data_IF_205654472553
#
_entry.id   IF_205654472553
#
_cell.length_a   1.000
_cell.length_b   1.000
_cell.length_c   1.000
_cell.angle_alpha   90.00
_cell.angle_beta   90.00
_cell.angle_gamma   90.00
#
_symmetry.space_group_name_H-M   'P 1'
#
loop_
_entity.id
_entity.type
_entity.pdbx_description
1 polymer ?
#
# COMPACT_ATOMS: atom_id res chain seq x y z
N UNK A 1 -33.27 -25.41 20.16
CA UNK A 1 -32.99 -25.08 18.74
C UNK A 1 -32.23 -23.97 18.12
N UNK A 2 -30.97 -22.95 18.62
CA UNK A 2 -30.49 -21.51 18.98
C UNK A 2 -29.27 -22.22 18.95
N UNK A 3 -28.13 -20.90 18.12
CA UNK A 3 -26.57 -21.53 18.37
C UNK A 3 -25.79 -22.59 17.30
N UNK A 4 -26.73 -23.38 17.37
CA UNK A 4 -26.00 -24.62 16.10
C UNK A 4 -25.84 -24.60 15.14
N UNK A 5 -26.81 -23.88 14.08
CA UNK A 5 -27.66 -23.56 13.25
C UNK A 5 -27.03 -22.33 12.20
N UNK A 6 -27.16 -21.15 13.25
CA UNK A 6 -26.50 -19.71 13.10
C UNK A 6 -24.81 -19.80 12.54
N UNK A 7 -23.80 -20.94 13.00
CA UNK A 7 -22.90 -20.94 12.66
C UNK A 7 -22.45 -21.60 11.94
N UNK A 8 -23.14 -22.20 11.14
CA UNK A 8 -23.26 -23.41 9.87
C UNK A 8 -23.21 -21.86 8.49
N UNK A 9 -23.35 -20.94 8.70
CA UNK A 9 -23.46 -19.79 7.79
C UNK A 9 -22.50 -18.74 7.48
N UNK A 10 -21.73 -18.95 7.79
CA UNK A 10 -20.67 -18.15 7.17
C UNK A 10 -19.10 -18.72 7.56
N UNK A 11 -19.06 -19.78 6.75
CA UNK A 11 -17.31 -19.93 6.81
C UNK A 11 -17.47 -20.71 4.85
N UNK A 12 -17.70 -19.89 3.93
CA UNK A 12 -17.02 -19.74 2.63
C UNK A 12 -15.75 -20.33 3.10
N UNK A 13 -15.46 -21.33 2.67
CA UNK A 13 -13.86 -22.16 2.67
C UNK A 13 -13.19 -21.22 1.77
N UNK A 14 -12.58 -20.73 2.09
CA UNK A 14 -11.42 -19.57 1.20
C UNK A 14 -10.51 -20.84 0.28
N UNK A 15 -10.53 -21.55 -0.48
CA UNK A 15 -9.70 -22.54 -0.96
C UNK A 15 -9.06 -21.57 -1.74
N UNK A 16 -7.72 -21.47 -1.61
CA UNK A 16 -6.46 -21.56 -2.18
C UNK A 16 -6.64 -22.26 -3.42
N UNK A 17 -6.12 -21.80 -4.76
CA UNK A 17 -6.11 -22.85 -5.70
C UNK A 17 -4.36 -22.31 -5.42
N UNK A 18 -3.65 -23.57 -5.94
CA UNK A 18 -1.72 -23.81 -5.94
C UNK A 18 -1.80 -23.79 -7.54
N UNK A 19 -0.72 -23.04 -7.90
CA UNK A 19 -0.28 -23.02 -8.98
C UNK A 19 0.58 -24.34 -9.55
N UNK A 20 0.88 -24.93 -8.21
CA UNK A 20 1.54 -26.44 -8.84
C UNK A 20 1.16 -27.44 -8.15
N UNK A 21 0.16 -28.69 -8.05
CA UNK A 21 0.39 -29.57 -7.52
C UNK A 21 0.82 -30.00 -6.07
N UNK A 22 0.85 -30.38 -4.99
CA UNK A 22 1.46 -30.34 -4.15
C UNK A 22 0.42 -31.05 -2.68
N UNK A 23 1.33 -32.73 -2.57
CA UNK A 23 1.16 -33.36 -1.57
C UNK A 23 1.21 -33.21 0.02
N UNK A 24 0.60 -32.50 0.34
CA UNK A 24 0.55 -31.84 1.88
C UNK A 24 1.14 -33.11 2.49
N UNK A 25 1.01 -34.43 2.54
CA UNK A 25 1.35 -35.33 3.46
C UNK A 25 2.49 -35.48 3.59
N UNK A 26 3.74 -34.98 1.92
CA UNK A 26 4.73 -35.29 2.11
C UNK A 26 5.56 -33.98 2.99
N UNK A 27 4.99 -33.42 3.36
CA UNK A 27 5.30 -32.08 3.94
C UNK A 27 6.40 -32.11 5.84
N UNK A 28 7.60 -32.24 5.74
CA UNK A 28 7.85 -32.39 7.54
C UNK A 28 7.94 -31.26 8.30
N UNK A 29 7.97 -29.86 7.06
CA UNK A 29 8.78 -28.63 7.92
C UNK A 29 7.92 -27.54 7.36
N UNK A 30 7.24 -26.82 8.52
CA UNK A 30 6.12 -25.94 8.01
C UNK A 30 6.67 -24.32 8.72
N UNK A 31 7.69 -23.46 7.60
CA UNK A 31 8.01 -22.55 7.88
C UNK A 31 7.36 -21.38 7.59
N UNK A 32 6.91 -20.20 8.64
CA UNK A 32 6.27 -19.17 8.53
C UNK A 32 7.28 -18.06 8.79
N UNK A 33 7.08 -16.91 7.96
CA UNK A 33 7.16 -15.32 7.61
C UNK A 33 6.53 -14.63 9.19
N UNK A 34 7.03 -13.67 9.40
CA UNK A 34 6.51 -12.87 10.51
C UNK A 34 5.28 -11.72 9.93
N UNK A 35 6.00 -10.65 9.53
CA UNK A 35 4.88 -9.43 8.76
C UNK A 35 4.48 -9.46 7.72
N UNK A 36 3.31 -9.20 8.03
CA UNK A 36 2.02 -9.37 6.89
C UNK A 36 2.43 -11.10 6.63
N UNK A 37 2.43 -12.10 7.29
CA UNK A 37 1.96 -12.83 7.00
C UNK A 37 1.44 -13.93 8.66
N UNK A 38 2.43 -13.91 9.59
CA UNK A 38 1.61 -13.66 10.90
C UNK A 38 0.95 -13.13 11.88
N UNK A 39 1.87 -11.56 11.46
CA UNK A 39 1.36 -10.41 12.29
C UNK A 39 0.66 -9.85 11.23
N UNK A 40 -0.84 -9.35 10.52
CA UNK A 40 -0.98 -8.65 9.64
C UNK A 40 -1.07 -7.60 10.04
N UNK A 41 -0.53 -6.30 10.10
CA UNK A 41 -0.63 -4.75 10.62
C UNK A 41 -2.00 -4.18 9.79
N UNK A 42 -2.60 -3.79 10.85
CA UNK A 42 -3.88 -2.81 10.43
C UNK A 42 -3.97 -1.60 9.74
N UNK A 43 -4.34 -1.44 8.46
CA UNK A 43 -4.84 -1.10 7.21
C UNK A 43 -5.82 0.13 7.05
N UNK A 44 -5.19 1.66 7.99
CA UNK A 44 -4.30 2.10 7.20
C UNK A 44 -3.48 3.37 8.60
N UNK A 45 -3.52 2.88 9.46
CA UNK A 45 -3.20 3.11 10.34
C UNK A 45 -1.89 2.61 10.66
N UNK A 46 -1.04 1.59 10.12
CA UNK A 46 0.56 0.98 10.04
C UNK A 46 0.59 2.30 8.94
N UNK A 47 0.34 2.34 7.53
CA UNK A 47 0.81 2.74 7.03
C UNK A 47 0.89 4.47 6.67
N UNK A 48 -0.11 5.26 7.66
CA UNK A 48 0.06 6.27 7.70
C UNK A 48 0.98 6.94 9.00
N UNK A 49 1.20 5.88 10.12
CA UNK A 49 2.20 6.19 10.52
C UNK A 49 3.75 6.07 10.13
N UNK A 50 3.67 4.94 9.35
CA UNK A 50 4.99 5.22 9.03
C UNK A 50 5.28 6.26 7.79
N UNK A 51 4.38 6.09 7.33
CA UNK A 51 4.48 7.67 6.23
C UNK A 51 4.82 9.01 6.85
N UNK A 52 4.14 9.07 8.15
CA UNK A 52 4.59 10.23 9.20
C UNK A 52 6.12 10.28 9.55
N UNK A 53 6.29 8.67 9.83
CA UNK A 53 7.87 8.71 10.45
C UNK A 53 8.78 9.21 8.91
N UNK A 54 8.28 9.00 8.21
CA UNK A 54 9.76 9.06 6.52
C UNK A 54 9.38 10.34 6.60
N UNK A 55 8.61 11.33 6.30
CA UNK A 55 8.47 12.59 6.49
C UNK A 55 9.48 13.80 7.60
N UNK A 56 9.07 12.89 8.87
CA UNK A 56 10.31 13.59 9.87
C UNK A 56 11.75 13.22 9.71
N UNK A 57 11.85 11.87 9.06
CA UNK A 57 13.47 11.85 8.70
C UNK A 57 13.95 12.28 7.50
N UNK A 58 13.23 12.99 6.61
CA UNK A 58 13.67 13.16 5.54
C UNK A 58 13.84 14.79 5.79
N UNK A 59 13.36 15.31 6.82
CA UNK A 59 13.64 16.87 7.24
C UNK A 59 14.41 16.77 8.11
N UNK A 60 15.05 16.06 8.66
CA UNK A 60 16.13 15.61 9.50
C UNK A 60 17.20 15.53 8.37
N UNK A 61 17.36 14.84 7.35
CA UNK A 61 18.32 15.01 6.39
C UNK A 61 18.09 15.56 5.55
N UNK A 62 17.81 17.08 5.91
CA UNK A 62 17.57 18.23 5.00
C UNK A 62 16.46 18.82 3.88
N UNK A 63 15.36 17.75 3.67
CA UNK A 63 14.46 18.21 3.11
C UNK A 63 13.46 19.15 3.61
N UNK A 64 12.97 19.74 2.58
CA UNK A 64 12.27 21.33 3.13
C UNK A 64 10.79 20.64 4.24
N UNK A 65 10.48 21.54 5.25
CA UNK A 65 9.70 21.06 6.50
C UNK A 65 8.51 21.25 5.99
N UNK A 66 8.14 21.82 5.24
CA UNK A 66 6.82 21.91 4.17
C UNK A 66 6.21 20.65 3.82
N UNK A 67 7.17 19.38 3.75
CA UNK A 67 6.61 18.07 3.50
C UNK A 67 5.76 17.57 4.52
N UNK A 68 5.84 17.66 5.70
CA UNK A 68 5.59 17.76 6.52
C UNK A 68 3.73 17.68 6.79
N UNK A 69 2.88 18.60 5.62
CA UNK A 69 2.00 18.74 5.51
C UNK A 69 1.46 17.85 4.55
N UNK A 70 1.89 17.17 4.18
CA UNK A 70 2.04 15.84 3.53
C UNK A 70 0.70 14.53 4.15
N UNK A 71 -0.21 13.99 3.20
CA UNK A 71 -1.42 13.27 4.36
C UNK A 71 -1.04 11.91 3.37
N UNK A 72 -1.12 10.82 3.89
CA UNK A 72 -0.81 9.75 3.46
C UNK A 72 -1.97 9.65 2.56
N UNK A 73 -2.68 9.23 1.42
CA UNK A 73 -3.76 8.83 0.92
C UNK A 73 -3.35 7.46 -0.08
N UNK A 74 -4.40 6.70 0.64
CA UNK A 74 -4.55 5.13 0.42
C UNK A 74 -5.03 5.08 -0.90
N UNK A 75 -5.77 5.68 -1.69
CA UNK A 75 -5.96 5.66 -3.20
C UNK A 75 -5.33 5.48 -3.76
N UNK A 76 -3.80 5.78 -3.80
CA UNK A 76 -3.02 6.52 -4.42
C UNK A 76 -1.85 4.91 -4.60
N UNK A 77 -1.09 4.40 -3.39
CA UNK A 77 -0.57 3.05 -3.69
C UNK A 77 -0.88 2.01 -4.27
N UNK A 78 -0.50 1.65 -5.55
CA UNK A 78 -0.73 0.08 -5.68
C UNK A 78 0.47 -0.73 -5.36
N UNK A 79 0.62 -1.96 -4.70
CA UNK A 79 1.30 -2.93 -4.50
C UNK A 79 1.85 -3.40 -5.78
N UNK A 80 3.19 -3.41 -6.01
CA UNK A 80 4.04 -4.00 -7.04
C UNK A 80 4.16 -3.07 -8.38
N UNK A 81 3.93 -1.47 -8.01
CA UNK A 81 4.45 -0.84 -8.96
C UNK A 81 6.17 -0.80 -8.87
N UNK A 82 6.50 0.08 -10.21
CA UNK A 82 8.07 0.12 -10.17
C UNK A 82 8.25 1.68 -10.65
N UNK A 83 9.12 2.29 -9.45
CA UNK A 83 9.52 3.63 -9.59
C UNK A 83 10.74 3.90 -10.59
N UNK A 84 10.75 4.56 -12.14
CA UNK A 84 11.53 5.11 -12.27
C UNK A 84 12.00 6.73 -11.81
N UNK A 85 13.21 6.11 -11.75
CA UNK A 85 14.27 7.37 -10.71
C UNK A 85 14.45 8.66 -11.98
N UNK A 86 14.71 7.85 -13.18
CA UNK A 86 14.49 8.91 -14.11
C UNK A 86 14.05 10.28 -14.82
N UNK A 87 12.52 9.31 -14.38
CA UNK A 87 11.44 10.54 -15.00
C UNK A 87 10.39 10.48 -13.23
N UNK A 88 10.71 10.15 -12.73
CA UNK A 88 9.77 10.61 -11.24
C UNK A 88 8.93 9.68 -11.55
N UNK A 89 8.68 8.75 -12.24
CA UNK A 89 6.98 8.07 -12.94
C UNK A 89 7.16 6.59 -11.74
N UNK A 90 5.31 6.41 -11.59
CA UNK A 90 5.31 4.85 -11.10
C UNK A 90 4.29 4.60 -12.11
N UNK A 91 5.18 3.04 -12.48
CA UNK A 91 4.78 1.74 -13.53
C UNK A 91 4.20 0.80 -13.40
N UNK A 92 3.37 0.53 -13.48
CA UNK A 92 2.35 -0.73 -13.41
C UNK A 92 3.03 -1.32 -14.93
N UNK A 93 3.69 -2.92 -14.78
CA UNK A 93 3.97 -3.08 -15.83
C UNK A 93 3.77 -4.51 -15.80
N UNK A 94 3.47 -5.71 -17.19
CA UNK A 94 3.39 -6.88 -17.16
C UNK A 94 4.80 -7.25 -16.84
N UNK A 95 4.56 -9.07 -17.24
CA UNK A 95 5.84 -10.07 -16.85
C UNK A 95 7.29 -9.72 -17.97
N UNK A 96 6.55 -9.15 -18.89
CA UNK A 96 7.14 -9.12 -20.06
C UNK A 96 7.64 -7.46 -20.17
N UNK A 97 7.80 -6.73 -18.89
CA UNK A 97 8.46 -5.24 -18.63
C UNK A 97 7.50 -4.30 -19.89
N UNK A 98 6.05 -4.59 -20.78
CA UNK A 98 5.28 -4.33 -21.32
C UNK A 98 4.76 -2.47 -20.60
N UNK A 99 4.50 -1.39 -20.21
CA UNK A 99 4.01 -0.52 -19.64
C UNK A 99 2.18 -0.84 -19.76
N UNK A 100 1.58 -1.21 -18.48
CA UNK A 100 0.19 -1.30 -18.57
C UNK A 100 -0.44 0.04 -17.98
N UNK A 101 -0.09 0.93 -17.25
CA UNK A 101 -0.06 2.09 -16.82
C UNK A 101 0.95 3.04 -16.14
N UNK A 102 0.19 4.01 -16.27
CA UNK A 102 1.75 4.97 -16.02
C UNK A 102 0.78 6.30 -14.95
N UNK A 103 1.80 6.38 -13.92
CA UNK A 103 0.85 7.72 -12.74
C UNK A 103 2.19 8.27 -12.23
N UNK A 104 1.87 9.49 -13.05
CA UNK A 104 2.83 10.90 -12.41
C UNK A 104 2.48 11.39 -11.02
N UNK A 105 3.99 11.21 -10.26
CA UNK A 105 3.69 12.09 -8.95
C UNK A 105 3.21 13.28 -8.85
N UNK A 106 2.96 14.08 -9.38
CA UNK A 106 2.47 15.10 -9.74
C UNK A 106 1.27 15.71 -9.27
N UNK A 107 0.07 14.90 -9.19
CA UNK A 107 -0.98 14.95 -8.63
C UNK A 107 -1.10 14.84 -7.42
N UNK A 108 -0.26 15.42 -6.45
CA UNK A 108 -0.25 15.88 -4.95
C UNK A 108 0.19 17.51 -5.15
N UNK A 109 -0.59 17.91 -5.53
CA UNK A 109 -0.61 19.71 -5.39
C UNK A 109 -1.85 19.80 -4.09
N UNK A 110 -1.22 20.39 -3.00
CA UNK A 110 -2.53 21.18 -1.81
C UNK A 110 -3.08 21.99 -3.04
N UNK A 111 -4.86 22.41 -2.87
CA UNK A 111 -5.97 23.31 -3.47
C UNK A 111 -4.76 24.07 -3.23
N UNK A 112 -4.43 25.22 -4.69
CA UNK A 112 -4.14 26.26 -4.47
C UNK A 112 -5.03 27.16 -3.20
N UNK A 113 -4.23 27.96 -2.62
CA UNK A 113 -4.54 28.60 -1.87
C UNK A 113 -5.60 29.41 -2.43
N UNK A 114 -6.99 29.73 -1.65
CA UNK A 114 -8.40 30.26 -2.63
C UNK A 114 -7.90 31.47 -2.84
N UNK A 115 -8.77 32.10 -3.99
CA UNK A 115 -8.30 33.51 -4.43
C UNK A 115 -8.18 34.82 -3.56
N UNK A 116 -8.24 34.52 -2.48
CA UNK A 116 -7.86 35.97 -1.54
C UNK A 116 -6.43 36.48 -1.45
N UNK A 117 -5.67 35.74 -1.60
CA UNK A 117 -3.87 36.22 -1.62
C UNK A 117 -3.55 36.83 -2.83
N UNK A 118 -4.00 37.09 -4.10
CA UNK A 118 -3.31 37.21 -5.10
C UNK A 118 -4.23 39.12 -5.64
N UNK A 119 -4.49 39.77 -4.79
CA UNK A 119 -5.14 40.95 -4.58
C UNK A 119 -4.38 42.04 -3.89
N UNK A 120 -3.17 42.13 -3.29
CA UNK A 120 -2.30 42.59 -2.50
C UNK A 120 -0.64 42.42 -2.59
N UNK A 121 -0.94 42.97 -4.14
CA UNK A 121 0.89 43.22 -4.43
C UNK A 121 1.18 44.18 -5.07
#
# INVERSE_FOLDING_TARGET
ASDIELRRKTLKTKRKPGHRSLQLNNIRFYGFDMDYTLAVYKSPEFENLTFQLVLDSLIELGYPANIKEFVYDRSFPLRGLWFDKLYGNFLKVDAYGNILKKLKANYWNPKPPSDRALKTA
#
